data_IF_925437230628
#
_entry.id   IF_925437230628
#
_cell.length_a   1.000
_cell.length_b   1.000
_cell.length_c   1.000
_cell.angle_alpha   90.00
_cell.angle_beta   90.00
_cell.angle_gamma   90.00
#
_symmetry.space_group_name_H-M   'P 1'
#
loop_
_entity.id
_entity.type
_entity.pdbx_description
1 polymer ?
#
# COMPACT_ATOMS: atom_id res chain seq x y z
N UNK A 1 2.06 2.23 -0.57
CA UNK A 1 1.01 1.99 1.16
C UNK A 1 0.18 0.78 1.16
N UNK A 2 0.62 -0.33 0.91
CA UNK A 2 -0.22 -1.21 0.67
C UNK A 2 -0.10 -1.93 1.98
N UNK A 3 -1.46 -2.01 2.87
CA UNK A 3 -1.06 -2.80 4.02
C UNK A 3 -1.68 -4.21 4.51
N UNK A 4 -1.42 -4.83 5.47
CA UNK A 4 -2.28 -5.90 5.70
C UNK A 4 -2.10 -7.26 4.52
N UNK A 5 -0.78 -7.23 3.69
CA UNK A 5 -0.26 -8.61 3.07
C UNK A 5 1.10 -8.54 3.39
N UNK A 6 1.68 -7.89 3.49
CA UNK A 6 3.20 -8.38 4.05
C UNK A 6 3.75 -7.10 4.74
N UNK A 7 4.94 -6.82 5.93
CA UNK A 7 5.28 -6.10 6.43
C UNK A 7 5.75 -4.77 5.49
N UNK A 8 6.24 -4.76 4.49
CA UNK A 8 6.28 -4.07 3.67
C UNK A 8 5.76 -3.80 2.15
N UNK A 9 5.57 -2.61 1.88
CA UNK A 9 5.07 -2.51 0.19
C UNK A 9 6.05 -3.29 -0.87
N UNK A 10 5.31 -4.40 -1.59
CA UNK A 10 6.13 -5.42 -2.25
C UNK A 10 7.05 -4.66 -3.66
N UNK A 11 6.07 -3.76 -4.23
CA UNK A 11 6.96 -3.03 -5.10
C UNK A 11 7.85 -1.96 -4.88
N UNK A 12 7.80 -1.34 -3.37
CA UNK A 12 8.77 -0.74 -3.01
C UNK A 12 9.92 -1.59 -2.67
N UNK A 13 9.64 -2.90 -2.15
CA UNK A 13 10.85 -3.83 -1.10
C UNK A 13 11.82 -4.24 -2.21
N UNK A 14 10.78 -4.35 -3.72
CA UNK A 14 11.91 -5.20 -4.77
C UNK A 14 12.63 -3.88 -6.03
N UNK A 15 11.87 -2.78 -5.82
CA UNK A 15 12.69 -1.64 -6.51
C UNK A 15 13.88 -1.14 -7.02
N UNK A 16 14.41 -1.16 -8.19
CA UNK A 16 15.66 -1.15 -8.10
C UNK A 16 16.68 -0.04 -8.04
N UNK A 17 15.59 1.04 -8.39
CA UNK A 17 16.23 2.79 -8.61
C UNK A 17 15.15 3.39 -7.19
N UNK A 18 14.48 2.60 -6.31
CA UNK A 18 13.97 3.21 -5.21
C UNK A 18 12.70 4.21 -5.48
N UNK A 19 12.07 4.19 -6.41
CA UNK A 19 11.15 5.24 -7.12
C UNK A 19 9.88 5.17 -6.59
N UNK A 20 9.64 4.33 -6.10
CA UNK A 20 7.89 4.11 -5.17
C UNK A 20 8.00 4.33 -4.30
N UNK A 21 7.48 5.67 -3.71
CA UNK A 21 7.51 6.61 -2.95
C UNK A 21 5.95 7.15 -2.75
N UNK A 22 5.58 7.19 -1.32
CA UNK A 22 3.98 8.16 -0.88
C UNK A 22 3.47 8.93 -2.41
N UNK A 23 2.08 9.15 -2.43
CA UNK A 23 1.93 9.88 -3.53
C UNK A 23 1.18 11.12 -2.52
N UNK A 24 1.35 11.94 -2.67
CA UNK A 24 0.96 13.55 -1.80
C UNK A 24 -0.37 13.67 -2.07
N UNK A 25 -0.65 13.75 -3.69
CA UNK A 25 -2.09 13.81 -3.71
C UNK A 25 -3.25 12.70 -3.53
N UNK A 26 -2.81 11.54 -2.91
CA UNK A 26 -3.60 10.58 -2.68
C UNK A 26 -2.97 9.85 -1.23
N UNK A 27 -3.08 11.07 -0.59
CA UNK A 27 -2.82 10.87 1.32
C UNK A 27 -3.76 9.51 1.83
N UNK A 28 -3.93 8.23 2.27
CA UNK A 28 -4.83 7.10 3.03
C UNK A 28 -4.30 7.34 4.48
N UNK A 29 -5.31 6.93 5.55
CA UNK A 29 -5.25 6.93 6.57
C UNK A 29 -4.70 4.89 6.76
N UNK A 30 -3.88 3.99 7.62
CA UNK A 30 -4.09 2.86 7.37
C UNK A 30 -5.47 1.91 7.58
N UNK A 31 -6.39 2.72 8.25
CA UNK A 31 -8.02 2.21 8.49
C UNK A 31 -8.30 2.43 6.94
N UNK A 32 -8.19 3.08 5.78
CA UNK A 32 -8.66 3.21 4.67
C UNK A 32 -7.96 2.28 3.74
N UNK A 33 -6.55 1.82 3.80
CA UNK A 33 -5.99 1.16 3.27
C UNK A 33 -6.30 -0.23 3.55
N UNK A 34 -6.72 -0.28 4.96
CA UNK A 34 -7.27 -2.13 5.12
C UNK A 34 -8.50 -2.06 4.70
N UNK A 35 -9.74 -1.12 4.55
CA UNK A 35 -11.05 -1.39 4.43
C UNK A 35 -10.79 -1.48 2.62
N UNK A 36 -10.00 -0.68 2.18
CA UNK A 36 -9.78 -0.89 0.80
C UNK A 36 -8.97 -2.18 0.49
N UNK A 37 -8.24 -2.94 0.73
CA UNK A 37 -7.91 -4.48 0.96
C UNK A 37 -9.04 -5.53 1.22
N UNK A 38 -9.83 -5.27 2.07
CA UNK A 38 -11.05 -6.02 2.32
C UNK A 38 -12.18 -5.60 1.15
N UNK A 39 -12.19 -4.53 0.38
CA UNK A 39 -13.39 -4.72 -0.52
C UNK A 39 -12.94 -5.32 -1.72
N UNK A 40 -11.60 -5.03 -2.21
CA UNK A 40 -10.67 -5.56 -3.28
C UNK A 40 -10.60 -6.98 -3.23
N UNK A 41 -10.99 -7.34 -2.02
CA UNK A 41 -10.61 -9.25 -1.64
C UNK A 41 -11.61 -9.80 -1.61
N UNK A 42 -12.97 -9.11 -1.36
CA UNK A 42 -13.99 -9.47 -0.67
C UNK A 42 -13.55 -10.73 0.49
N UNK A 43 -13.22 -10.06 1.43
CA UNK A 43 -13.00 -10.30 2.82
C UNK A 43 -14.33 -9.67 3.77
#
# INVERSE_FOLDING_TARGET
ECMGFHEEPQCAAVCPVDCCIPDEDHVESEEALLEKKAFLHNE
#
